data_IF_233551751543
#
_entry.id   IF_233551751543
#
_cell.length_a   1.000
_cell.length_b   1.000
_cell.length_c   1.000
_cell.angle_alpha   90.00
_cell.angle_beta   90.00
_cell.angle_gamma   90.00
#
_symmetry.space_group_name_H-M   'P 1'
#
loop_
_entity.id
_entity.type
_entity.pdbx_description
1 polymer ?
#
# COMPACT_ATOMS: atom_id res chain seq x y z
N UNK A 1 10.27 -17.25 -3.92
CA UNK A 1 9.05 -15.75 -4.26
C UNK A 1 9.48 -14.62 -4.24
N UNK A 2 9.74 -13.72 -2.87
CA UNK A 2 10.72 -12.59 -2.81
C UNK A 2 11.37 -12.43 -4.09
N UNK A 3 12.37 -13.07 -4.58
CA UNK A 3 13.52 -13.22 -5.29
C UNK A 3 12.69 -13.10 -6.87
N UNK A 4 11.86 -13.39 -6.82
CA UNK A 4 10.82 -13.23 -8.31
C UNK A 4 10.75 -12.06 -8.72
N UNK A 5 9.41 -11.65 -7.31
CA UNK A 5 8.65 -10.33 -7.39
C UNK A 5 9.81 -8.77 -7.66
N UNK A 6 10.90 -9.11 -6.51
CA UNK A 6 11.76 -8.48 -6.84
C UNK A 6 12.93 -8.35 -8.70
N UNK A 7 12.66 -9.60 -9.38
CA UNK A 7 13.18 -9.27 -10.72
C UNK A 7 12.53 -8.93 -11.30
N UNK A 8 10.62 -9.17 -11.43
CA UNK A 8 10.11 -8.41 -12.04
C UNK A 8 10.11 -7.22 -11.83
N UNK A 9 9.87 -7.13 -11.15
CA UNK A 9 10.11 -4.88 -10.63
C UNK A 9 11.21 -4.39 -10.76
N UNK A 10 12.66 -5.09 -11.51
CA UNK A 10 13.86 -4.67 -11.70
C UNK A 10 13.82 -3.69 -12.60
N UNK A 11 13.18 -3.60 -13.20
CA UNK A 11 13.46 -2.62 -14.28
C UNK A 11 12.05 -1.85 -14.58
N UNK A 12 11.63 -1.14 -13.50
CA UNK A 12 10.77 -0.34 -13.59
C UNK A 12 11.80 0.86 -12.93
N UNK A 13 11.40 2.44 -13.35
CA UNK A 13 12.21 3.63 -12.42
C UNK A 13 11.39 3.12 -11.06
N UNK A 14 12.57 3.59 -10.40
CA UNK A 14 12.22 4.07 -8.94
C UNK A 14 11.60 5.56 -9.07
N UNK A 15 10.40 5.77 -8.16
CA UNK A 15 9.88 7.01 -8.45
C UNK A 15 10.13 7.65 -6.65
N UNK A 16 10.35 8.76 -6.54
CA UNK A 16 10.54 9.48 -5.12
C UNK A 16 8.94 9.44 -4.67
N UNK A 17 8.30 10.26 -3.63
CA UNK A 17 7.10 10.22 -2.99
C UNK A 17 6.69 11.07 -3.75
N UNK A 18 6.84 12.41 -3.84
CA UNK A 18 6.43 13.29 -5.03
C UNK A 18 6.20 12.31 -6.25
N UNK A 19 6.64 11.85 -7.26
CA UNK A 19 5.92 11.25 -8.27
C UNK A 19 5.27 10.40 -7.74
N UNK A 20 5.60 9.36 -7.09
CA UNK A 20 4.30 8.59 -6.75
C UNK A 20 2.94 8.75 -6.10
N UNK A 21 2.85 9.97 -5.32
CA UNK A 21 1.74 10.59 -4.81
C UNK A 21 1.14 11.28 -6.24
N UNK A 22 1.68 11.58 -7.39
CA UNK A 22 0.98 12.08 -8.54
C UNK A 22 0.60 11.06 -9.52
N UNK A 23 1.42 9.66 -9.67
CA UNK A 23 1.00 8.57 -9.77
C UNK A 23 -0.80 7.85 -9.09
N UNK A 24 -0.86 8.36 -8.03
CA UNK A 24 -2.32 7.57 -7.62
C UNK A 24 -3.23 8.94 -8.33
N UNK A 25 -2.95 10.43 -8.15
CA UNK A 25 -3.88 11.00 -7.94
C UNK A 25 -3.99 11.59 -9.46
N UNK A 26 -3.37 10.53 -10.42
CA UNK A 26 -3.58 10.56 -12.09
C UNK A 26 -4.85 9.96 -12.07
N UNK A 27 -5.08 8.75 -11.43
CA UNK A 27 -6.45 7.86 -11.13
C UNK A 27 -7.82 7.81 -10.24
N UNK A 28 -7.52 8.66 -9.65
CA UNK A 28 -8.10 9.27 -8.03
C UNK A 28 -7.17 9.90 -7.21
N UNK A 29 -8.21 10.63 -6.63
CA UNK A 29 -7.39 12.31 -5.60
C UNK A 29 -7.33 10.93 -4.20
N UNK A 30 -6.29 11.10 -3.94
CA UNK A 30 -5.72 10.06 -2.26
C UNK A 30 -5.38 11.30 -1.81
N UNK A 31 -5.49 11.14 -0.59
CA UNK A 31 -5.00 12.44 0.69
C UNK A 31 -3.14 12.09 0.42
N UNK A 32 -2.56 12.91 0.78
CA UNK A 32 -0.84 12.67 0.41
C UNK A 32 -0.64 12.28 1.64
N UNK A 33 -1.40 12.52 3.28
CA UNK A 33 -0.99 11.65 4.38
C UNK A 33 -1.24 9.73 3.93
N UNK A 34 -2.15 9.93 2.98
CA UNK A 34 -2.38 8.14 3.00
C UNK A 34 -1.22 7.96 2.61
N UNK A 35 -0.76 8.68 1.10
CA UNK A 35 0.00 8.43 0.25
C UNK A 35 0.97 7.90 0.74
N UNK A 36 1.98 8.94 1.50
CA UNK A 36 2.95 9.14 2.38
C UNK A 36 2.72 7.92 3.21
N UNK A 37 2.02 7.61 3.85
CA UNK A 37 1.77 6.80 4.88
C UNK A 37 2.42 5.21 4.21
N UNK A 38 1.64 4.82 3.17
CA UNK A 38 1.81 3.50 2.76
C UNK A 38 3.86 3.80 1.96
N UNK A 39 3.52 4.64 1.16
CA UNK A 39 5.26 4.90 0.60
C UNK A 39 6.53 4.67 1.87
N UNK A 40 5.87 4.89 3.35
CA UNK A 40 6.68 4.46 3.97
C UNK A 40 6.69 3.05 4.97
N UNK A 41 5.43 2.62 5.13
CA UNK A 41 4.82 1.18 5.64
C UNK A 41 5.69 0.20 4.44
N UNK A 42 4.90 0.07 3.44
CA UNK A 42 5.11 -0.83 2.10
C UNK A 42 6.90 -1.19 2.41
N UNK A 43 7.27 -0.77 2.34
CA UNK A 43 8.58 -0.95 2.09
C UNK A 43 8.95 -1.88 3.55
N UNK A 44 8.45 -1.70 4.36
CA UNK A 44 8.62 -2.17 6.04
C UNK A 44 8.34 -3.84 5.96
N UNK A 45 6.84 -3.99 5.57
CA UNK A 45 6.40 -5.04 5.13
C UNK A 45 6.55 -5.84 4.13
N UNK A 46 7.23 -5.67 2.98
CA UNK A 46 7.49 -6.50 1.67
C UNK A 46 9.32 -6.35 1.93
N UNK A 47 9.99 -5.55 2.33
CA UNK A 47 11.12 -5.54 1.64
C UNK A 47 11.69 -4.60 0.18
N UNK A 48 9.96 -4.14 -0.55
CA UNK A 48 10.70 -4.34 -1.96
C UNK A 48 10.43 -2.31 -1.73
N UNK A 49 11.29 -1.62 -2.80
CA UNK A 49 11.16 -0.31 -1.99
C UNK A 49 9.88 0.11 -2.97
N UNK A 50 9.37 1.54 -1.89
CA UNK A 50 7.89 1.40 -2.96
C UNK A 50 7.51 2.36 -3.79
N UNK A 51 8.71 3.13 -4.17
CA UNK A 51 8.89 3.55 -5.82
C UNK A 51 8.71 2.92 -6.91
N UNK A 52 8.87 1.51 -6.60
CA UNK A 52 9.02 0.38 -7.92
C UNK A 52 7.30 -0.18 -8.01
N UNK A 53 6.75 0.14 -6.83
CA UNK A 53 5.03 -0.16 -6.54
C UNK A 53 4.43 0.68 -7.81
N UNK A 54 3.58 0.36 -8.75
CA UNK A 54 2.25 0.93 -9.26
C UNK A 54 0.69 0.76 -8.52
N UNK A 55 0.34 1.84 -8.57
CA UNK A 55 -1.11 2.20 -8.23
C UNK A 55 -2.02 1.15 -8.80
N UNK A 56 -1.86 0.51 -10.00
CA UNK A 56 -2.13 -0.16 -10.33
C UNK A 56 -1.73 -1.90 -10.33
N UNK A 57 -0.73 -2.33 -9.68
CA UNK A 57 -0.05 -3.83 -9.59
C UNK A 57 -1.36 -3.93 -8.66
N UNK A 58 -1.41 -5.43 -9.00
CA UNK A 58 -2.24 -6.57 -8.12
C UNK A 58 -1.97 -6.84 -7.12
N UNK A 59 -2.30 -6.82 -6.01
CA UNK A 59 -1.55 -7.18 -4.67
C UNK A 59 -1.12 -8.52 -4.31
N UNK A 60 -2.18 -9.73 -4.93
CA UNK A 60 -2.04 -10.83 -5.11
C UNK A 60 -1.41 -11.30 -6.14
N UNK A 61 -1.95 -11.30 -7.32
CA UNK A 61 -1.65 -11.83 -8.85
C UNK A 61 -0.01 -11.16 -9.11
N UNK A 62 0.17 -10.10 -9.08
CA UNK A 62 1.51 -9.33 -9.53
C UNK A 62 2.85 -9.54 -8.81
N UNK A 63 2.25 -8.90 -6.98
CA UNK A 63 3.46 -8.81 -5.47
C UNK A 63 3.02 -9.58 -4.94
N UNK A 64 2.62 -10.62 -5.11
CA UNK A 64 2.10 -11.72 -4.22
C UNK A 64 2.51 -11.67 -2.54
N UNK A 65 1.78 -10.52 -2.15
CA UNK A 65 1.96 -9.23 -1.39
C UNK A 65 1.72 -10.17 -0.14
N UNK A 66 0.50 -10.82 0.23
CA UNK A 66 0.61 -11.83 1.21
C UNK A 66 1.66 -12.91 1.47
N UNK A 67 2.06 -13.37 0.59
CA UNK A 67 3.39 -13.97 0.84
C UNK A 67 4.48 -13.03 1.00
N UNK A 68 4.74 -12.12 0.64
CA UNK A 68 5.77 -11.04 1.15
C UNK A 68 6.47 -10.66 2.52
N UNK A 69 5.11 -10.49 2.84
CA UNK A 69 4.69 -9.21 4.71
C UNK A 69 4.26 -10.14 4.99
N UNK A 70 3.87 -11.67 5.05
CA UNK A 70 3.11 -12.81 6.08
C UNK A 70 1.78 -12.16 6.22
N UNK A 71 1.28 -13.36 6.53
CA UNK A 71 -0.22 -13.25 6.41
C UNK A 71 -1.13 -12.33 7.55
N UNK A 72 -0.24 -11.89 8.47
CA UNK A 72 -0.77 -10.56 9.37
C UNK A 72 -0.75 -9.28 8.83
N UNK A 73 -0.17 -9.14 7.94
CA UNK A 73 0.34 -7.92 6.95
C UNK A 73 -0.87 -6.40 7.39
N UNK A 74 -1.87 -6.90 7.49
CA UNK A 74 -3.42 -6.18 6.99
C UNK A 74 -3.73 -5.59 8.91
N UNK A 75 -2.85 -6.84 9.95
CA UNK A 75 -4.07 -6.02 11.15
C UNK A 75 -2.29 -5.56 11.24
N UNK A 76 -1.13 -5.58 11.18
CA UNK A 76 -0.02 -4.74 11.52
C UNK A 76 -0.15 -3.41 10.78
N UNK A 77 -0.81 -3.08 9.58
CA UNK A 77 -1.09 -1.98 8.84
C UNK A 77 -2.03 -1.15 9.59
N UNK A 78 -2.98 -2.08 9.97
CA UNK A 78 -4.27 -1.01 10.54
C UNK A 78 -3.69 -0.83 12.22
N UNK A 79 -2.98 -1.62 12.78
CA UNK A 79 -2.33 -1.00 14.09
C UNK A 79 -1.27 0.36 13.50
N UNK A 80 -0.31 0.17 12.63
CA UNK A 80 0.45 1.26 12.44
C UNK A 80 -0.85 2.46 11.66
N UNK A 81 -1.55 2.65 11.02
CA UNK A 81 -2.64 3.54 10.90
C UNK A 81 -3.13 4.06 11.78
N UNK A 82 -3.77 3.52 12.80
CA UNK A 82 -4.21 3.91 14.18
C UNK A 82 -3.25 4.55 15.40
N UNK A 83 -2.52 4.21 15.11
CA UNK A 83 -1.09 4.93 15.57
C UNK A 83 -1.03 6.33 15.22
N UNK A 84 -0.48 5.98 13.96
CA UNK A 84 -0.28 7.65 13.39
C UNK A 84 -1.40 8.60 12.73
N UNK A 85 -3.10 7.86 13.04
CA UNK A 85 -4.13 8.94 12.15
C UNK A 85 -4.96 8.55 13.39
N UNK A 86 -5.20 8.10 14.49
CA UNK A 86 -5.80 7.21 15.27
C UNK A 86 -7.23 7.06 14.96
N UNK A 87 -7.23 6.17 13.55
CA UNK A 87 -8.36 6.03 13.09
C UNK A 87 -8.28 4.42 13.30
N UNK A 88 -9.61 3.70 13.74
CA UNK A 88 -9.22 2.33 14.53
C UNK A 88 -10.29 1.81 12.99
N UNK A 89 -9.50 0.73 12.07
CA UNK A 89 -10.09 -0.22 11.27
C UNK A 89 -9.96 -1.52 10.75
N UNK A 90 -10.00 -1.84 12.55
CA UNK A 90 -9.76 -3.21 12.65
C UNK A 90 -11.39 -3.97 12.60
N UNK A 91 -12.42 -2.97 12.33
CA UNK A 91 -13.63 -3.48 11.88
C UNK A 91 -14.19 -3.63 10.69
N UNK A 92 -12.82 -2.76 9.66
CA UNK A 92 -12.97 -2.98 8.22
C UNK A 92 -12.21 -3.52 7.51
N UNK A 93 -11.01 -4.41 8.35
CA UNK A 93 -9.90 -5.24 7.71
C UNK A 93 -10.70 -6.72 8.08
N UNK A 94 -11.95 -7.19 8.34
CA UNK A 94 -12.14 -8.46 7.98
C UNK A 94 -13.03 -8.54 6.72
N UNK A 95 -13.86 -7.63 6.15
CA UNK A 95 -14.30 -7.23 4.94
C UNK A 95 -13.06 -6.81 3.42
N UNK A 96 -11.63 -6.55 4.49
CA UNK A 96 -10.62 -5.99 3.29
C UNK A 96 -10.26 -7.05 2.49
N UNK A 97 -10.35 -6.73 0.94
CA UNK A 97 -9.90 -7.64 0.11
C UNK A 97 -9.57 -6.57 -1.20
N UNK A 98 -8.55 -5.32 -0.91
CA UNK A 98 -7.92 -4.75 -1.81
C UNK A 98 -7.01 -5.59 -2.68
N UNK A 99 -7.70 -5.22 -4.39
CA UNK A 99 -6.71 -6.30 -5.67
C UNK A 99 -5.87 -5.61 -5.97
N UNK A 100 -5.66 -4.09 -5.58
CA UNK A 100 -4.78 -3.54 -6.15
C UNK A 100 -4.34 -2.42 -4.91
N UNK A 101 -2.83 -2.35 -5.39
CA UNK A 101 -2.44 -0.86 -4.36
C UNK A 101 -2.95 0.56 -4.24
N UNK A 102 -3.53 0.54 -5.16
CA UNK A 102 -4.76 1.54 -6.00
C UNK A 102 -5.66 1.71 -5.14
N UNK A 103 -6.76 0.21 -4.58
CA UNK A 103 -7.76 0.26 -3.80
C UNK A 103 -7.39 0.14 -2.07
N UNK A 104 -6.47 -0.31 -1.96
CA UNK A 104 -5.83 -0.16 -0.49
C UNK A 104 -5.56 1.31 -0.22
N UNK A 105 -5.05 2.43 -1.15
CA UNK A 105 -4.59 3.80 -0.89
C UNK A 105 -6.57 4.24 -0.99
N UNK A 106 -6.96 3.74 -1.79
CA UNK A 106 -8.45 4.59 -1.42
C UNK A 106 -9.15 3.92 0.02
N UNK A 107 -9.43 2.96 -0.27
CA UNK A 107 -9.25 2.60 1.28
C UNK A 107 -8.92 3.24 2.51
N UNK A 108 -7.81 3.35 2.42
CA UNK A 108 -7.09 3.94 3.95
C UNK A 108 -7.56 5.52 3.39
N UNK A 109 -7.87 6.38 2.68
CA UNK A 109 -8.44 7.26 2.37
C UNK A 109 -9.54 7.64 2.51
N UNK A 110 -10.27 6.52 2.15
CA UNK A 110 -12.23 6.71 3.04
C UNK A 110 -12.45 6.68 4.52
N UNK A 111 -10.95 5.32 4.83
CA UNK A 111 -11.33 5.92 6.55
C UNK A 111 -10.39 7.56 7.23
N UNK A 112 -9.69 7.51 6.77
CA UNK A 112 -9.21 8.69 7.36
C UNK A 112 -9.75 9.50 6.94
N UNK A 113 -11.21 10.08 6.13
CA UNK A 113 -12.13 11.09 6.02
C UNK A 113 -13.65 11.17 6.81
N UNK A 114 -13.85 9.27 7.59
CA UNK A 114 -14.84 9.44 8.60
C UNK A 114 -14.58 9.61 9.77
N UNK A 115 -13.14 9.93 10.03
CA UNK A 115 -12.57 10.84 11.23
C UNK A 115 -13.08 12.51 11.69
#
# INVERSE_FOLDING_TARGET
>A
MRRQVKQSLRHRPTLGLSEWFESFCRSRPIAYPVVNFLYTRLETYSGIEPGKLLPSDRLEEDLRWTDLCGFDWQIILCDDFMQQFNVDMTRCIEDFSPKTLEDLGLLLHQQLKQR
#
